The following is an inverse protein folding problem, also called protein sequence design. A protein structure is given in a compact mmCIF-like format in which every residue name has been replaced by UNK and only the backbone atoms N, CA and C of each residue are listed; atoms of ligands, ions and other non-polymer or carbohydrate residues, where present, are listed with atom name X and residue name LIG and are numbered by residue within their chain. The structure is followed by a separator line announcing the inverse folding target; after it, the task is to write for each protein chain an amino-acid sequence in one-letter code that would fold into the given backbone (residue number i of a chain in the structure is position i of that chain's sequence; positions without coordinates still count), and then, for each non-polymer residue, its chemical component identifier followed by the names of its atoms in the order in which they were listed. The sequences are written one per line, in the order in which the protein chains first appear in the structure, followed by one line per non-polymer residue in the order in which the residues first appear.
data_IF_932935624665
#
_entry.id   IF_932935624665
#
_cell.length_a   1.000
_cell.length_b   1.000
_cell.length_c   1.000
_cell.angle_alpha   90.00
_cell.angle_beta   90.00
_cell.angle_gamma   90.00
#
_symmetry.space_group_name_H-M   'P 1'
#
loop_
_entity.id
_entity.type
_entity.pdbx_description
1 polymer ?
#
# COMPACT_ATOMS: atom_id res chain seq x y z
N UNK A 1 2.65 6.20 16.55
CA UNK A 1 2.45 5.30 15.44
C UNK A 1 3.41 5.11 14.56
N UNK A 2 3.85 3.70 14.11
CA UNK A 2 5.16 3.49 13.27
C UNK A 2 4.63 3.40 11.71
N UNK A 3 5.39 3.97 11.35
CA UNK A 3 5.15 4.10 10.08
C UNK A 3 5.07 3.37 9.32
N UNK A 4 6.13 2.30 9.49
CA UNK A 4 6.89 0.87 8.66
C UNK A 4 5.52 -0.05 9.36
N UNK A 5 4.38 0.22 10.64
CA UNK A 5 3.51 -0.83 10.89
C UNK A 5 2.59 -0.03 9.73
N UNK A 6 2.36 0.95 9.89
CA UNK A 6 0.99 1.42 9.09
C UNK A 6 1.39 1.09 7.65
N UNK A 7 2.26 1.14 6.97
CA UNK A 7 2.85 0.51 5.94
C UNK A 7 2.58 -0.91 5.44
N UNK A 8 3.14 -1.76 6.33
CA UNK A 8 2.78 -2.97 6.77
C UNK A 8 1.26 -3.30 6.75
N UNK A 9 0.54 -2.92 7.55
CA UNK A 9 -1.11 -2.61 7.46
C UNK A 9 -1.76 -2.81 6.01
N UNK A 10 -1.57 -1.23 5.33
CA UNK A 10 -1.74 -1.12 4.16
C UNK A 10 -1.66 -1.88 3.01
N UNK A 11 -0.27 -2.32 3.24
CA UNK A 11 0.11 -3.45 2.08
C UNK A 11 -0.41 -4.70 2.15
N UNK A 12 -0.69 -4.95 3.53
CA UNK A 12 -1.82 -6.30 4.08
C UNK A 12 -3.13 -6.70 3.53
N UNK A 13 -3.91 -5.30 3.92
CA UNK A 13 -4.99 -5.20 3.35
C UNK A 13 -5.36 -4.73 1.71
N UNK A 14 -4.69 -4.47 0.84
CA UNK A 14 -4.51 -4.26 -0.09
C UNK A 14 -3.74 -5.98 -0.81
N UNK A 15 -3.78 -6.48 -0.28
CA UNK A 15 -3.11 -8.24 -1.03
C UNK A 15 -4.26 -8.87 -0.39
N UNK A 16 -5.32 -8.79 0.78
CA UNK A 16 -6.11 -9.74 1.17
C UNK A 16 -7.07 -8.93 0.51
N UNK A 17 -7.33 -8.19 0.39
CA UNK A 17 -8.89 -7.89 -0.51
C UNK A 17 -8.97 -8.05 -2.35
N UNK A 18 -8.09 -8.58 -2.50
CA UNK A 18 -7.44 -8.75 -4.41
C UNK A 18 -8.04 -10.21 -4.30
N UNK A 19 -9.10 -10.57 -5.03
CA UNK A 19 -9.61 -11.59 -5.90
C UNK A 19 -9.52 -11.71 -7.18
N UNK A 20 -8.90 -12.62 -8.15
CA UNK A 20 -8.25 -14.13 -7.49
C UNK A 20 -6.84 -13.14 -6.85
N UNK A 21 -5.79 -13.88 -5.95
CA UNK A 21 -4.93 -13.62 -5.22
C UNK A 21 -4.48 -13.81 -6.72
N UNK A 22 -2.89 -12.26 -6.63
CA UNK A 22 -2.04 -11.87 -7.14
C UNK A 22 -1.69 -13.26 -7.66
N UNK A 23 -1.13 -13.92 -8.95
CA UNK A 23 -0.06 -15.21 -9.59
C UNK A 23 1.29 -14.70 -9.62
N UNK A 24 1.13 -13.63 -9.90
CA UNK A 24 2.36 -13.42 -10.33
C UNK A 24 3.18 -12.09 -9.88
N UNK A 25 4.75 -12.49 -9.23
CA UNK A 25 4.86 -11.00 -8.74
C UNK A 25 4.94 -9.44 -9.52
N UNK A 26 4.80 -9.63 -10.59
CA UNK A 26 3.83 -8.59 -11.50
C UNK A 26 2.55 -8.34 -11.36
N UNK A 27 1.63 -8.97 -11.09
CA UNK A 27 0.36 -8.56 -10.31
C UNK A 27 0.53 -8.23 -8.69
N UNK A 28 1.32 -9.11 -7.84
CA UNK A 28 1.55 -8.23 -7.28
C UNK A 28 2.16 -6.48 -7.13
N UNK A 29 2.93 -6.18 -7.86
CA UNK A 29 3.55 -4.83 -7.98
C UNK A 29 1.90 -4.23 -8.46
N UNK A 30 1.29 -4.62 -9.45
CA UNK A 30 0.40 -3.75 -9.90
C UNK A 30 -0.84 -3.93 -8.58
N UNK A 31 -0.89 -4.54 -7.98
CA UNK A 31 -1.97 -4.88 -6.89
C UNK A 31 -1.08 -3.24 -5.52
N UNK A 32 -0.28 -3.44 -5.24
CA UNK A 32 0.47 -2.26 -4.47
C UNK A 32 0.58 -1.02 -5.43
N UNK A 33 0.49 -1.03 -6.62
CA UNK A 33 0.44 0.27 -7.65
C UNK A 33 -0.75 1.16 -7.46
N UNK A 34 -1.75 0.11 -7.43
CA UNK A 34 -3.45 0.41 -7.79
C UNK A 34 -3.67 0.87 -6.41
N UNK A 35 -3.40 0.24 -4.85
CA UNK A 35 -3.54 1.02 -3.99
C UNK A 35 -2.92 2.03 -3.53
N UNK A 36 -1.22 1.90 -3.70
CA UNK A 36 -0.86 2.82 -3.60
C UNK A 36 -1.47 4.40 -4.75
N UNK A 37 -2.07 4.66 -5.45
CA UNK A 37 -2.87 5.13 -6.28
C UNK A 37 -4.39 5.79 -5.61
N UNK A 38 -4.88 5.32 -4.26
CA UNK A 38 -6.18 5.14 -4.30
C UNK A 38 -5.52 5.88 -2.90
N UNK A 39 -4.31 6.21 -2.41
CA UNK A 39 -3.89 7.23 -0.90
C UNK A 39 -3.87 8.59 -2.30
N UNK A 40 -4.29 9.41 -0.77
CA UNK A 40 -4.22 10.69 -1.68
C UNK A 40 -3.06 11.70 -1.57
N UNK A 41 -2.78 12.29 -2.48
CA UNK A 41 -1.46 12.52 -2.50
C UNK A 41 -0.76 13.16 -1.02
N UNK A 42 -1.06 13.73 -0.64
CA UNK A 42 -0.99 14.10 1.06
C UNK A 42 -0.16 13.13 1.99
N UNK A 43 -0.33 11.88 1.78
CA UNK A 43 -0.18 10.78 2.73
C UNK A 43 1.34 10.24 2.49
N UNK A 44 1.88 10.38 1.25
CA UNK A 44 3.05 10.69 1.45
C UNK A 44 3.99 12.40 1.67
N UNK A 45 3.40 13.14 1.75
CA UNK A 45 3.61 14.02 2.49
C UNK A 45 3.84 13.72 4.20
N UNK A 46 5.17 13.15 3.83
CA UNK A 46 6.00 12.76 5.58
C UNK A 46 5.71 14.29 6.12
N UNK A 47 5.56 14.16 7.52
CA UNK A 47 5.45 15.47 8.18
C UNK A 47 7.24 15.30 8.16
N UNK A 48 7.76 16.21 7.68
CA UNK A 48 9.21 16.98 7.80
C UNK A 48 9.09 17.60 9.06
N UNK A 49 9.74 17.45 10.21
CA UNK A 49 9.53 17.85 11.19
C UNK A 49 8.65 19.22 11.56
N UNK A 50 7.57 18.89 12.84
CA UNK A 50 7.83 19.98 13.81
C UNK A 50 7.97 19.82 15.21
#
# INVERSE_FOLDING_TARGET
MNIIEDIRDALLHAVEKRSPPPRTPMDLLTALQDSWCEFPPGYLQTPVES
#
